data_IF_734406941238
#
_entry.id   IF_734406941238
#
_cell.length_a   1.000
_cell.length_b   1.000
_cell.length_c   1.000
_cell.angle_alpha   90.00
_cell.angle_beta   90.00
_cell.angle_gamma   90.00
#
_symmetry.space_group_name_H-M   'P 1'
#
loop_
_entity.id
_entity.type
_entity.pdbx_description
1 polymer ?
#
# COMPACT_ATOMS: atom_id res chain seq x y z
N UNK A 1 -8.74 27.52 -1.35
CA UNK A 1 -7.31 27.51 -1.54
C UNK A 1 -6.51 26.32 -1.94
N UNK A 2 -5.97 25.91 -3.48
CA UNK A 2 -5.54 25.16 -3.65
C UNK A 2 -4.50 24.50 -2.92
N UNK A 3 -5.13 23.78 -1.89
CA UNK A 3 -3.17 23.25 -1.65
C UNK A 3 -2.35 22.34 -2.44
N UNK A 4 -1.25 23.48 -2.86
CA UNK A 4 -0.17 22.58 -3.56
C UNK A 4 0.07 21.57 -2.49
N UNK A 5 -0.12 19.99 -3.03
CA UNK A 5 0.51 19.06 -2.16
C UNK A 5 1.96 19.01 -3.08
N UNK A 6 2.39 19.75 -2.10
CA UNK A 6 4.52 19.69 -2.40
C UNK A 6 4.72 18.10 -2.21
N UNK A 7 4.31 17.85 -3.74
CA UNK A 7 5.34 16.38 -3.51
C UNK A 7 6.32 15.94 -3.51
N UNK A 8 7.46 15.93 -2.98
CA UNK A 8 8.70 15.52 -2.83
C UNK A 8 9.67 15.17 -4.41
N UNK A 9 10.07 16.20 -4.86
CA UNK A 9 10.68 15.78 -6.46
C UNK A 9 11.96 15.34 -5.80
N UNK A 10 11.30 14.58 -6.75
CA UNK A 10 12.60 13.17 -7.01
C UNK A 10 13.33 13.26 -8.20
N UNK A 11 14.97 13.18 -8.39
CA UNK A 11 15.83 13.39 -9.47
C UNK A 11 14.66 12.77 -10.70
N UNK A 12 14.07 13.27 -11.40
CA UNK A 12 13.32 12.35 -12.54
C UNK A 12 14.72 11.38 -13.49
N UNK A 13 15.94 11.44 -13.42
CA UNK A 13 17.13 10.61 -14.00
C UNK A 13 16.93 9.74 -13.27
N UNK A 14 17.09 9.91 -11.76
CA UNK A 14 17.02 8.48 -10.97
C UNK A 14 16.18 7.70 -10.70
N UNK A 15 14.96 8.32 -10.54
CA UNK A 15 13.26 7.61 -10.85
C UNK A 15 13.38 6.74 -12.33
N UNK A 16 13.63 7.61 -12.96
CA UNK A 16 13.55 6.93 -14.35
C UNK A 16 14.55 5.35 -14.75
N UNK A 17 15.74 5.57 -14.47
CA UNK A 17 17.03 4.86 -13.99
C UNK A 17 16.74 3.68 -13.34
N UNK A 18 15.60 3.52 -12.41
CA UNK A 18 15.66 2.63 -11.43
C UNK A 18 14.20 1.95 -12.13
N UNK A 19 13.10 2.78 -12.94
CA UNK A 19 11.78 2.24 -13.54
C UNK A 19 12.54 1.13 -14.70
N UNK A 20 13.40 1.62 -15.29
CA UNK A 20 14.08 0.85 -16.32
C UNK A 20 14.87 -0.44 -15.71
N UNK A 21 15.54 -0.61 -14.45
CA UNK A 21 16.01 -1.56 -13.82
C UNK A 21 15.09 -2.92 -13.66
N UNK A 22 14.01 -2.37 -13.21
CA UNK A 22 12.95 -3.31 -13.02
C UNK A 22 12.23 -3.64 -14.21
N UNK A 23 11.90 -2.79 -15.65
CA UNK A 23 11.38 -3.35 -16.35
C UNK A 23 12.16 -2.93 -17.54
N UNK A 24 13.37 -3.60 -18.06
CA UNK A 24 13.99 -3.60 -18.40
C UNK A 24 13.41 -3.63 -20.25
N UNK A 25 12.31 -4.36 -20.83
CA UNK A 25 11.99 -4.30 -22.03
C UNK A 25 10.35 -3.27 -22.02
N UNK A 26 10.30 -2.77 -21.26
CA UNK A 26 9.05 -2.05 -21.29
C UNK A 26 9.43 -0.46 -21.91
N UNK A 27 8.84 0.35 -22.46
CA UNK A 27 8.85 1.94 -23.37
C UNK A 27 8.53 2.72 -22.02
N UNK A 28 8.87 3.68 -21.47
CA UNK A 28 8.18 4.47 -20.97
C UNK A 28 7.44 5.79 -21.35
N UNK A 29 6.36 6.37 -21.73
CA UNK A 29 5.93 7.67 -22.18
C UNK A 29 6.64 8.36 -21.26
N UNK A 30 6.52 10.12 -21.46
CA UNK A 30 6.90 10.77 -20.51
C UNK A 30 5.57 11.03 -19.46
N UNK A 31 4.72 10.99 -19.67
CA UNK A 31 3.85 11.06 -18.82
C UNK A 31 3.55 9.86 -18.04
N UNK A 32 4.01 8.51 -18.22
CA UNK A 32 4.08 7.95 -17.68
C UNK A 32 5.61 7.67 -16.61
N UNK A 33 6.80 8.45 -17.47
CA UNK A 33 8.11 8.88 -16.23
C UNK A 33 7.18 9.73 -15.28
N UNK A 34 6.84 10.84 -15.45
CA UNK A 34 6.09 11.25 -14.30
C UNK A 34 5.27 11.01 -13.57
N UNK A 35 4.25 10.27 -13.70
CA UNK A 35 3.63 9.61 -12.72
C UNK A 35 3.76 8.68 -12.05
N UNK A 36 4.98 8.36 -12.79
CA UNK A 36 5.96 7.15 -11.64
C UNK A 36 6.62 8.48 -10.79
N UNK A 37 7.49 9.12 -11.01
CA UNK A 37 8.02 10.04 -10.29
C UNK A 37 7.38 10.50 -9.21
N UNK A 38 6.21 11.11 -9.27
CA UNK A 38 5.29 11.41 -8.38
C UNK A 38 4.88 10.48 -7.59
N UNK A 39 4.33 9.22 -8.27
CA UNK A 39 4.26 8.03 -7.34
C UNK A 39 5.35 7.81 -6.30
N UNK A 40 6.46 8.13 -6.74
CA UNK A 40 7.54 7.43 -5.82
C UNK A 40 7.44 8.66 -4.70
N UNK A 41 7.27 10.03 -4.83
CA UNK A 41 7.76 10.78 -4.14
C UNK A 41 6.46 10.98 -2.53
N UNK A 42 5.34 10.49 -3.37
CA UNK A 42 3.81 10.45 -2.49
C UNK A 42 4.22 9.06 -1.71
N UNK A 43 4.81 7.73 -2.15
CA UNK A 43 5.45 6.74 -1.35
C UNK A 43 5.94 7.00 -0.64
N UNK A 44 7.39 7.87 -0.22
CA UNK A 44 8.11 7.94 0.22
C UNK A 44 7.16 8.76 1.34
N UNK A 45 6.40 9.96 1.01
CA UNK A 45 5.95 10.87 1.93
C UNK A 45 4.96 9.93 2.79
N UNK A 46 3.78 8.91 2.25
CA UNK A 46 2.86 7.92 3.06
C UNK A 46 3.99 6.81 3.81
N UNK A 47 4.83 6.58 3.49
CA UNK A 47 6.06 5.61 4.07
C UNK A 47 6.29 6.53 5.23
N UNK A 48 6.93 7.69 5.40
CA UNK A 48 7.32 8.85 6.51
C UNK A 48 6.25 8.68 7.50
N UNK A 49 4.82 9.39 7.30
CA UNK A 49 3.66 9.38 7.80
C UNK A 49 3.16 7.98 8.82
N UNK A 50 3.43 7.09 7.86
CA UNK A 50 3.11 6.06 8.99
C UNK A 50 3.79 5.01 9.81
N UNK A 51 5.46 5.59 9.10
CA UNK A 51 6.17 5.79 10.10
C UNK A 51 6.18 6.33 11.30
N UNK A 52 6.40 7.77 10.91
CA UNK A 52 5.78 8.56 12.50
C UNK A 52 4.38 7.98 13.73
N UNK A 53 3.20 7.50 13.23
CA UNK A 53 2.64 6.42 13.24
C UNK A 53 3.44 5.74 14.09
N UNK A 54 4.13 5.16 13.59
CA UNK A 54 5.11 3.94 14.66
C UNK A 54 5.53 4.43 15.55
N UNK A 55 6.53 5.22 15.50
CA UNK A 55 7.19 6.10 16.03
C UNK A 55 6.41 6.80 17.40
N UNK A 56 5.34 7.46 17.33
CA UNK A 56 5.00 8.20 18.12
C UNK A 56 3.94 7.13 19.16
N UNK A 57 3.52 5.95 18.78
CA UNK A 57 2.91 4.70 19.36
C UNK A 57 4.03 4.52 20.23
N UNK A 58 5.80 4.54 20.11
CA UNK A 58 6.43 4.13 21.04
C UNK A 58 7.23 5.40 21.48
N UNK A 59 6.07 6.63 22.09
CA UNK A 59 6.45 8.16 22.61
C UNK A 59 7.67 8.30 21.93
N UNK A 60 8.20 8.18 20.56
CA UNK A 60 9.29 9.00 20.45
C UNK A 60 8.79 9.86 19.08
N UNK A 61 9.98 10.93 18.86
CA UNK A 61 9.49 11.93 18.45
C UNK A 61 10.58 12.16 17.03
N UNK A 62 11.27 11.30 16.80
CA UNK A 62 11.86 10.68 15.51
C UNK A 62 11.62 9.48 14.64
N UNK A 63 11.50 9.73 13.57
CA UNK A 63 11.18 8.12 12.79
C UNK A 63 12.75 7.22 12.84
N UNK A 64 12.68 5.97 12.73
CA UNK A 64 13.87 5.27 12.40
C UNK A 64 13.63 4.54 11.57
N UNK A 65 14.86 3.89 10.90
CA UNK A 65 14.51 2.99 10.37
C UNK A 65 13.73 1.72 10.61
N UNK A 66 13.82 1.20 11.49
CA UNK A 66 12.83 -0.07 12.56
C UNK A 66 11.25 0.41 12.25
N UNK A 67 10.90 1.49 12.55
CA UNK A 67 9.60 2.39 12.27
C UNK A 67 9.16 2.10 10.93
N UNK A 68 10.17 2.49 9.71
CA UNK A 68 9.43 2.20 8.33
C UNK A 68 9.38 0.37 8.49
N UNK A 69 10.60 -0.33 8.79
CA UNK A 69 10.59 -1.71 8.16
C UNK A 69 9.13 -2.28 9.05
N UNK A 70 9.19 -1.55 10.23
CA UNK A 70 7.93 -2.45 10.82
C UNK A 70 6.58 -2.37 10.27
N UNK A 71 6.49 -1.15 9.80
CA UNK A 71 5.16 -0.58 8.75
C UNK A 71 5.15 -1.36 7.43
N UNK A 72 6.02 -1.17 7.03
CA UNK A 72 6.40 -2.35 5.57
C UNK A 72 5.68 -3.42 5.75
N UNK A 73 6.25 -4.13 6.76
CA UNK A 73 5.95 -6.04 7.35
C UNK A 73 4.67 -6.01 7.66
N UNK A 74 4.42 -4.90 8.50
CA UNK A 74 2.87 -5.26 9.18
C UNK A 74 1.81 -4.81 8.00
N UNK A 75 1.70 -4.21 7.25
CA UNK A 75 1.42 -3.66 5.23
C UNK A 75 1.59 -4.54 4.54
N UNK A 76 1.89 -5.43 4.54
CA UNK A 76 2.54 -7.27 3.70
C UNK A 76 3.58 -7.04 2.53
N UNK A 77 4.39 -6.01 2.64
CA UNK A 77 5.50 -5.70 1.47
C UNK A 77 6.46 -6.41 1.82
N UNK A 78 6.43 -7.39 2.05
CA UNK A 78 7.45 -8.49 2.31
C UNK A 78 8.53 -8.43 1.43
N UNK A 79 8.67 -8.48 0.41
CA UNK A 79 9.60 -8.42 -1.07
C UNK A 79 10.54 -7.24 -0.31
N UNK A 80 9.80 -5.28 -0.07
CA UNK A 80 10.50 -4.33 0.00
C UNK A 80 11.13 -4.56 1.59
N UNK A 81 10.93 -5.26 2.78
CA UNK A 81 11.57 -5.42 3.96
C UNK A 81 12.35 -6.31 3.72
N UNK A 82 12.53 -7.06 2.46
CA UNK A 82 13.60 -8.07 2.96
C UNK A 82 14.83 -7.11 1.98
N UNK A 83 14.71 -6.14 0.97
CA UNK A 83 15.65 -5.80 0.20
C UNK A 83 15.81 -4.58 1.56
N UNK A 84 15.31 -3.48 2.04
CA UNK A 84 15.75 -2.63 2.67
C UNK A 84 16.55 -3.24 4.29
N UNK A 85 15.59 -4.33 4.73
CA UNK A 85 16.28 -4.58 5.82
C UNK A 85 18.03 -4.87 5.53
N UNK A 86 18.13 -5.46 4.45
CA UNK A 86 19.75 -5.82 3.56
C UNK A 86 20.49 -4.82 3.25
N UNK A 87 19.59 -3.26 3.00
CA UNK A 87 20.02 -1.86 2.53
C UNK A 87 20.83 -1.64 4.56
N UNK A 88 19.84 -1.66 4.97
CA UNK A 88 20.25 -1.22 6.53
C UNK A 88 21.19 -1.41 7.27
N UNK A 89 21.04 -2.84 7.22
CA UNK A 89 22.67 -3.55 7.76
C UNK A 89 23.52 -3.35 6.96
N UNK A 90 23.35 -3.27 5.83
CA UNK A 90 24.59 -2.56 5.08
C UNK A 90 25.34 -1.14 5.61
N UNK A 91 24.25 -0.20 5.05
CA UNK A 91 24.17 0.75 5.93
C UNK A 91 24.79 1.06 7.50
N UNK A 92 24.62 0.43 8.30
CA UNK A 92 24.81 0.27 9.94
C UNK A 92 26.65 -0.12 10.19
N UNK A 93 27.02 -1.03 8.89
CA UNK A 93 27.97 -1.80 9.20
C UNK A 93 29.03 -0.13 8.39
N UNK A 94 28.90 0.42 7.45
CA UNK A 94 29.43 1.59 6.87
C UNK A 94 29.37 2.37 7.78
N UNK A 95 28.41 2.88 8.84
CA UNK A 95 28.54 4.00 9.79
C UNK A 95 29.48 3.44 10.87
N UNK A 96 29.91 2.02 11.28
CA UNK A 96 30.63 1.65 12.23
C UNK A 96 32.15 1.68 11.45
N UNK A 97 32.55 1.45 10.39
CA UNK A 97 33.28 1.43 10.09
C UNK A 97 33.90 2.85 9.67
N UNK A 98 33.26 4.30 9.30
CA UNK A 98 33.52 5.37 9.49
C UNK A 98 33.83 5.83 10.87
N UNK A 99 33.65 5.37 11.91
CA UNK A 99 33.82 5.28 13.15
C UNK A 99 34.91 4.99 14.10
N UNK A 100 35.25 4.15 13.16
CA UNK A 100 36.76 2.81 13.72
C UNK A 100 37.34 2.92 12.55
N UNK A 101 38.18 4.27 13.18
CA UNK A 101 39.86 3.68 12.58
C UNK A 101 40.25 4.40 11.03
N UNK A 102 41.19 5.31 11.51
CA UNK A 102 42.58 5.44 10.82
C UNK A 102 43.13 4.41 10.27
N UNK A 103 42.66 3.28 9.84
CA UNK A 103 43.56 2.24 9.02
C UNK A 103 42.78 2.30 7.48
N UNK A 104 43.75 2.78 6.55
CA UNK A 104 43.66 2.73 5.45
C UNK A 104 43.75 1.21 4.36
N UNK A 105 42.16 1.50 3.74
CA UNK A 105 42.00 0.13 3.14
C UNK A 105 41.53 0.90 1.43
N UNK A 106 42.62 1.18 0.75
CA UNK A 106 42.64 1.11 -0.60
C UNK A 106 41.42 0.49 -1.27
N UNK A 107 40.39 0.91 -1.69
CA UNK A 107 39.89 0.40 -2.62
C UNK A 107 39.86 1.16 -4.19
N UNK A 108 40.36 0.60 -4.88
CA UNK A 108 41.06 0.67 -6.16
C UNK A 108 39.49 1.17 -6.99
N UNK A 109 40.11 2.20 -7.81
CA UNK A 109 39.60 2.94 -8.66
C UNK A 109 38.85 2.34 -10.07
N UNK A 110 37.88 2.00 -10.00
CA UNK A 110 36.88 1.85 -11.30
C UNK A 110 35.96 2.43 -11.55
N UNK A 111 35.58 3.65 -12.00
CA UNK A 111 34.92 4.42 -13.37
C UNK A 111 35.38 5.70 -13.67
N UNK A 112 35.22 5.56 -14.61
CA UNK A 112 34.72 6.40 -15.98
C UNK A 112 34.12 8.15 -15.98
N UNK A 113 34.84 8.49 -15.99
CA UNK A 113 34.52 9.96 -17.10
C UNK A 113 33.51 10.50 -17.10
N UNK A 114 33.86 11.66 -17.30
CA UNK A 114 32.78 13.19 -17.29
C UNK A 114 31.88 13.33 -17.69
N UNK A 115 30.58 13.52 -17.06
CA UNK A 115 29.57 14.75 -18.41
C UNK A 115 28.72 15.81 -17.54
N UNK A 116 30.35 17.06 -17.86
CA UNK A 116 29.48 18.58 -16.97
C UNK A 116 28.34 18.72 -17.62
N UNK A 117 27.39 19.92 -17.09
CA UNK A 117 27.28 21.07 -17.21
C UNK A 117 25.57 21.83 -16.72
N UNK A 118 25.96 22.31 -15.45
CA UNK A 118 24.65 23.56 -15.35
C UNK A 118 23.59 23.90 -15.64
N UNK A 119 23.03 23.92 -14.20
CA UNK A 119 22.44 25.39 -13.84
C UNK A 119 22.05 25.35 -12.43
N UNK A 120 22.87 26.53 -11.84
CA UNK A 120 22.21 27.70 -10.61
C UNK A 120 21.89 27.37 -9.45
N UNK A 121 22.17 27.68 -8.68
CA UNK A 121 22.15 28.22 -7.29
C UNK A 121 20.74 29.30 -7.14
N UNK A 122 20.09 28.92 -6.14
CA UNK A 122 19.83 30.38 -5.37
C UNK A 122 18.82 29.43 -4.01
N UNK A 123 19.16 30.24 -2.98
CA UNK A 123 18.67 30.59 -1.87
C UNK A 123 17.43 30.81 -1.32
N UNK A 124 16.52 31.00 -0.19
CA UNK A 124 15.93 31.38 0.20
C UNK A 124 15.37 30.81 1.01
N UNK A 125 15.64 31.29 2.34
CA UNK A 125 14.85 30.93 3.51
C UNK A 125 13.82 31.67 4.03
N UNK A 126 13.04 31.01 4.39
CA UNK A 126 11.73 31.38 4.87
C UNK A 126 11.09 30.46 6.28
N UNK A 127 11.44 30.87 7.52
CA UNK A 127 10.84 30.67 8.77
C UNK A 127 9.25 30.88 8.58
N UNK A 128 7.97 30.19 8.91
CA UNK A 128 7.44 30.69 10.10
C UNK A 128 6.49 29.47 9.89
N UNK A 129 6.55 28.69 11.11
CA UNK A 129 5.21 29.03 11.89
C UNK A 129 3.56 29.31 11.71
N UNK A 130 2.74 28.06 11.55
CA UNK A 130 1.80 28.06 12.67
C UNK A 130 1.10 26.54 12.30
N UNK A 131 1.26 25.59 13.50
CA UNK A 131 0.69 24.26 14.09
C UNK A 131 -0.85 24.22 13.60
N UNK A 132 -1.17 23.81 12.77
CA UNK A 132 -2.76 22.61 13.28
C UNK A 132 -2.88 21.36 12.91
N UNK A 133 -3.12 20.70 13.79
CA UNK A 133 -3.37 19.12 13.40
C UNK A 133 -4.72 18.96 12.49
N UNK A 134 -4.61 17.70 11.41
CA UNK A 134 -5.37 17.72 10.49
C UNK A 134 -6.14 16.37 11.20
N UNK A 135 -7.33 17.18 10.93
CA UNK A 135 -8.50 16.28 11.69
C UNK A 135 -8.78 14.93 10.96
N UNK A 136 -8.63 13.47 11.75
CA UNK A 136 -8.87 12.29 11.22
C UNK A 136 -10.25 12.29 10.34
N UNK A 137 -9.98 11.77 9.29
CA UNK A 137 -11.12 11.55 8.05
C UNK A 137 -12.36 10.36 8.90
N UNK A 138 -12.81 10.84 10.07
CA UNK A 138 -13.98 9.35 10.51
C UNK A 138 -14.52 9.41 9.10
N UNK A 139 -15.06 8.08 8.50
CA UNK A 139 -15.64 7.95 7.58
C UNK A 139 -16.93 8.08 8.51
N UNK A 140 -17.96 8.53 8.03
CA UNK A 140 -19.01 8.79 8.55
C UNK A 140 -19.63 7.33 8.45
N UNK A 141 -20.31 6.66 10.09
CA UNK A 141 -20.92 5.55 10.16
C UNK A 141 -21.73 5.57 8.95
N UNK A 142 -21.97 4.01 8.29
CA UNK A 142 -22.64 4.04 7.00
C UNK A 142 -24.05 2.66 8.29
N UNK A 143 -25.13 3.45 7.83
CA UNK A 143 -26.15 2.53 8.91
C UNK A 143 -26.73 1.52 8.14
N UNK A 144 -26.41 1.16 7.35
CA UNK A 144 -26.38 -0.22 6.82
C UNK A 144 -25.33 -1.10 7.35
N UNK A 145 -25.87 -1.49 8.78
CA UNK A 145 -25.57 -2.68 9.60
C UNK A 145 -25.37 -4.35 9.31
N UNK A 146 -24.86 -5.03 8.48
CA UNK A 146 -25.00 -6.28 7.93
C UNK A 146 -25.18 -7.22 9.42
N UNK A 147 -26.95 -7.62 9.37
CA UNK A 147 -27.29 -8.26 10.19
C UNK A 147 -26.35 -9.01 11.15
N UNK A 148 -26.67 -8.54 12.65
CA UNK A 148 -25.53 -9.39 13.09
C UNK A 148 -25.75 -11.19 13.36
N UNK A 149 -26.79 -11.43 12.82
CA UNK A 149 -27.01 -13.37 12.87
C UNK A 149 -25.87 -13.20 11.42
N UNK A 150 -25.83 -12.88 10.11
CA UNK A 150 -24.96 -12.62 9.32
C UNK A 150 -23.56 -13.11 9.94
N UNK A 151 -22.98 -11.85 10.41
CA UNK A 151 -21.47 -11.55 10.80
C UNK A 151 -21.45 -12.59 11.84
N UNK A 152 -21.91 -13.34 12.60
CA UNK A 152 -21.66 -13.96 13.51
C UNK A 152 -21.85 -15.97 12.64
N UNK A 153 -22.54 -16.30 11.53
CA UNK A 153 -22.57 -17.19 10.92
C UNK A 153 -21.43 -16.91 9.61
N UNK A 154 -20.98 -15.72 8.96
CA UNK A 154 -20.00 -15.76 8.80
C UNK A 154 -18.60 -16.16 9.47
N UNK A 155 -18.73 -15.82 10.80
CA UNK A 155 -17.48 -15.68 11.95
C UNK A 155 -17.16 -17.44 12.27
N UNK A 156 -18.43 -18.10 12.05
CA UNK A 156 -18.70 -19.53 12.69
C UNK A 156 -18.58 -20.35 11.53
N UNK A 157 -18.40 -19.86 10.31
CA UNK A 157 -17.57 -21.00 8.90
C UNK A 157 -16.47 -20.96 9.24
N UNK A 158 -15.89 -22.64 8.92
CA UNK A 158 -14.76 -22.81 9.30
C UNK A 158 -14.20 -23.47 7.59
N UNK A 159 -14.85 -23.12 6.64
CA UNK A 159 -14.19 -22.78 5.59
C UNK A 159 -13.78 -21.25 4.80
N UNK A 160 -14.29 -20.64 5.39
CA UNK A 160 -14.17 -18.85 5.58
C UNK A 160 -13.00 -18.77 6.45
N UNK A 161 -12.99 -19.47 7.06
CA UNK A 161 -11.91 -19.11 8.72
C UNK A 161 -10.65 -19.62 7.74
N UNK A 162 -10.30 -20.92 6.97
CA UNK A 162 -9.22 -21.48 6.66
C UNK A 162 -8.77 -20.98 5.54
N UNK A 163 -9.56 -20.26 4.95
CA UNK A 163 -8.91 -20.29 4.03
C UNK A 163 -8.73 -18.42 3.75
N UNK A 164 -9.23 -17.76 4.93
CA UNK A 164 -8.53 -16.49 5.24
C UNK A 164 -6.71 -17.27 6.25
N UNK A 165 -7.03 -17.82 7.04
CA UNK A 165 -5.80 -18.33 7.19
C UNK A 165 -5.02 -18.52 6.19
N UNK A 166 -4.66 -19.31 5.28
CA UNK A 166 -4.59 -19.88 4.18
C UNK A 166 -3.94 -18.84 3.56
N UNK A 167 -4.40 -18.09 2.50
CA UNK A 167 -4.33 -16.85 1.79
C UNK A 167 -3.60 -15.10 2.71
N UNK A 168 -2.14 -15.21 2.83
CA UNK A 168 -2.09 -13.90 3.15
C UNK A 168 -2.18 -12.67 1.82
N UNK A 169 -2.42 -13.18 1.06
CA UNK A 169 -2.78 -12.41 0.03
C UNK A 169 -4.24 -11.69 0.28
N UNK A 170 -5.20 -12.34 0.47
CA UNK A 170 -6.46 -12.17 0.37
C UNK A 170 -6.72 -11.09 1.72
N UNK A 171 -6.16 -11.38 2.76
CA UNK A 171 -5.80 -10.06 4.07
C UNK A 171 -5.63 -8.77 3.34
N UNK A 172 -3.98 -8.84 2.74
CA UNK A 172 -3.70 -7.51 1.95
C UNK A 172 -4.80 -7.06 1.51
N UNK A 173 -5.69 -7.31 0.22
CA UNK A 173 -6.62 -7.41 -0.70
C UNK A 173 -7.62 -6.63 0.30
N UNK A 174 -8.39 -7.32 1.44
CA UNK A 174 -9.19 -6.62 2.03
C UNK A 174 -8.92 -5.68 2.86
N UNK A 175 -7.67 -5.65 3.34
CA UNK A 175 -7.28 -4.29 3.85
C UNK A 175 -6.78 -3.41 2.73
N UNK A 176 -6.83 -3.73 1.82
CA UNK A 176 -6.55 -2.97 0.56
C UNK A 176 -7.64 -2.07 0.17
N UNK A 177 -8.77 -2.82 0.18
CA UNK A 177 -10.13 -2.48 -0.58
C UNK A 177 -10.85 -1.87 0.55
N UNK A 178 -10.50 -1.93 1.79
CA UNK A 178 -11.18 -0.76 3.18
C UNK A 178 -10.68 0.32 3.21
N UNK A 179 -8.97 0.27 2.62
CA UNK A 179 -8.11 1.58 2.37
C UNK A 179 -8.60 2.38 1.52
N UNK A 180 -9.33 1.96 0.15
CA UNK A 180 -9.31 2.25 -0.91
C UNK A 180 -9.78 3.75 -1.24
N UNK A 181 -9.81 4.58 -1.64
CA UNK A 181 -10.44 5.76 -2.09
C UNK A 181 -11.64 5.43 -2.55
N UNK A 182 -11.81 4.56 -3.37
CA UNK A 182 -12.51 4.34 -4.32
C UNK A 182 -12.83 2.75 -4.16
N UNK A 183 -13.73 3.06 -3.31
CA UNK A 183 -14.11 0.76 -2.85
C UNK A 183 -14.60 0.18 -4.01
N UNK A 184 -15.37 0.28 -5.11
CA UNK A 184 -16.16 0.24 -5.97
C UNK A 184 -15.05 -0.29 -7.03
N UNK A 185 -14.23 0.93 -7.13
CA UNK A 185 -13.01 0.00 -8.12
C UNK A 185 -12.74 -0.86 -7.79
N UNK A 186 -11.69 -0.37 -6.31
CA UNK A 186 -11.04 -1.77 -5.91
C UNK A 186 -11.60 -3.13 -5.37
N UNK A 187 -13.13 -2.91 -5.60
CA UNK A 187 -13.42 -4.46 -5.60
C UNK A 187 -13.55 -4.95 -7.50
N UNK A 188 -13.78 -4.30 -8.37
CA UNK A 188 -13.90 -4.80 -9.52
C UNK A 188 -12.11 -5.48 -9.73
N UNK A 189 -11.41 -4.68 -9.22
CA UNK A 189 -9.81 -5.27 -9.29
C UNK A 189 -9.51 -6.39 -8.49
N UNK A 190 -10.24 -6.06 -7.38
CA UNK A 190 -10.31 -7.91 -6.36
C UNK A 190 -11.05 -8.50 -7.02
N UNK A 191 -12.06 -8.52 -7.54
CA UNK A 191 -12.76 -9.59 -8.08
C UNK A 191 -11.94 -10.28 -9.58
N UNK A 192 -10.78 -9.74 -9.54
CA UNK A 192 -9.93 -10.49 -11.21
C UNK A 192 -9.13 -11.22 -9.95
N UNK A 193 -8.91 -11.67 -8.37
CA UNK A 193 -8.04 -12.18 -8.10
C UNK A 193 -8.85 -13.62 -7.27
N UNK A 194 -8.12 -14.81 -7.77
CA UNK A 194 -9.17 -16.16 -7.65
C UNK A 194 -9.42 -16.53 -5.94
N UNK A 195 -8.63 -16.03 -4.87
CA UNK A 195 -8.75 -16.26 -3.86
C UNK A 195 -9.86 -15.46 -3.41
N UNK A 196 -10.15 -14.08 -3.74
CA UNK A 196 -11.46 -12.93 -3.52
C UNK A 196 -12.78 -13.61 -4.36
N UNK A 197 -12.21 -14.31 -5.19
CA UNK A 197 -13.56 -14.73 -5.71
C UNK A 197 -13.96 -15.63 -4.64
N UNK A 198 -13.51 -17.00 -3.80
CA UNK A 198 -13.50 -17.95 -3.73
C UNK A 198 -14.19 -17.61 -2.21
N UNK A 199 -13.44 -16.25 -1.47
CA UNK A 199 -14.02 -15.56 -0.37
C UNK A 199 -15.38 -15.40 -0.55
N UNK A 200 -15.50 -13.91 -1.60
CA UNK A 200 -17.05 -13.83 -2.02
C UNK A 200 -18.00 -15.01 -1.98
N UNK A 201 -17.85 -15.84 -2.73
CA UNK A 201 -18.73 -17.65 -2.97
C UNK A 201 -18.55 -17.72 -1.36
N UNK A 202 -17.97 -17.91 -0.55
CA UNK A 202 -17.92 -18.61 0.58
C UNK A 202 -19.03 -17.76 1.93
N UNK A 203 -18.71 -16.28 1.67
CA UNK A 203 -19.63 -15.37 2.24
C UNK A 203 -20.93 -15.86 1.87
N UNK A 204 -21.24 -15.52 0.56
CA UNK A 204 -22.54 -16.08 -0.62
C UNK A 204 -23.16 -17.10 0.09
N UNK A 205 -22.63 -18.15 0.23
CA UNK A 205 -23.14 -19.22 0.35
C UNK A 205 -23.43 -20.09 1.95
N UNK A 206 -23.07 -18.86 2.92
CA UNK A 206 -23.00 -18.67 4.53
C UNK A 206 -23.89 -18.37 4.43
N UNK A 207 -24.40 -17.12 3.90
CA UNK A 207 -25.66 -16.02 4.00
C UNK A 207 -27.14 -16.91 3.20
N UNK A 208 -26.72 -17.32 2.00
CA UNK A 208 -28.07 -17.78 1.52
C UNK A 208 -28.60 -19.00 2.04
N UNK A 209 -27.90 -19.91 3.19
CA UNK A 209 -28.91 -20.82 4.18
C UNK A 209 -28.81 -22.54 3.92
N UNK A 210 -28.91 -22.59 2.34
CA UNK A 210 -29.11 -23.67 1.88
C UNK A 210 -27.78 -25.05 1.63
N UNK A 211 -27.96 -25.81 2.51
CA UNK A 211 -27.38 -27.05 2.49
C UNK A 211 -27.91 -27.88 1.37
N UNK A 212 -26.67 -28.04 0.16
CA UNK A 212 -26.91 -29.12 -0.51
C UNK A 212 -28.08 -29.99 -0.74
N UNK A 213 -28.79 -29.74 -2.19
CA UNK A 213 -28.77 -31.09 -2.74
C UNK A 213 -30.66 -30.80 -3.01
N UNK A 214 -31.04 -29.96 -4.49
CA UNK A 214 -32.07 -30.10 -5.20
C UNK A 214 -32.03 -29.53 -6.54
N UNK A 215 -31.84 -30.08 -7.49
CA UNK A 215 -31.80 -29.57 -8.87
C UNK A 215 -33.21 -28.53 -9.19
N UNK A 216 -33.44 -27.44 -9.39
CA UNK A 216 -34.60 -26.68 -9.04
C UNK A 216 -34.13 -25.39 -10.50
N UNK A 217 -34.46 -26.10 -11.40
CA UNK A 217 -35.21 -24.81 -12.76
C UNK A 217 -34.80 -23.63 -13.13
N UNK A 218 -34.49 -23.13 -13.86
CA UNK A 218 -33.81 -22.09 -14.37
C UNK A 218 -35.69 -21.27 -14.43
N UNK A 219 -34.83 -20.45 -13.61
CA UNK A 219 -35.98 -19.06 -13.43
C UNK A 219 -34.85 -17.82 -13.33
N UNK A 220 -34.43 -17.00 -14.16
CA UNK A 220 -33.47 -16.12 -14.04
C UNK A 220 -33.14 -15.64 -12.40
N UNK A 221 -32.24 -15.97 -12.78
CA UNK A 221 -31.22 -16.17 -10.85
C UNK A 221 -30.14 -14.47 -11.33
N UNK A 222 -30.60 -14.04 -10.02
CA UNK A 222 -29.83 -12.59 -10.33
C UNK A 222 -28.44 -13.33 -9.89
N UNK A 223 -27.45 -12.63 -11.06
CA UNK A 223 -25.87 -12.95 -11.17
C UNK A 223 -25.33 -13.10 -9.90
N UNK A 224 -24.52 -13.50 -9.35
CA UNK A 224 -23.65 -13.28 -8.39
C UNK A 224 -23.29 -11.22 -8.15
N UNK A 225 -22.74 -11.29 -9.40
CA UNK A 225 -22.62 -9.26 -9.94
C UNK A 225 -24.19 -9.02 -9.28
N UNK A 226 -24.62 -8.81 -9.87
CA UNK A 226 -26.08 -8.00 -9.45
C UNK A 226 -26.62 -8.32 -8.14
N UNK A 227 -26.29 -9.69 -7.21
CA UNK A 227 -26.61 -9.93 -5.94
C UNK A 227 -25.33 -9.01 -5.06
N UNK A 228 -24.58 -8.93 -4.97
CA UNK A 228 -23.09 -8.10 -4.47
C UNK A 228 -23.57 -6.88 -5.04
N UNK A 229 -23.89 -6.18 -6.10
CA UNK A 229 -24.33 -4.99 -6.79
C UNK A 229 -25.56 -4.63 -5.68
N UNK A 230 -26.66 -5.35 -5.64
CA UNK A 230 -27.55 -5.15 -4.74
C UNK A 230 -27.27 -5.05 -3.33
N UNK A 231 -26.44 -5.84 -2.35
CA UNK A 231 -25.74 -6.00 -1.37
C UNK A 231 -25.22 -4.59 -0.91
N UNK A 232 -24.61 -3.73 -2.01
CA UNK A 232 -23.75 -2.40 -1.86
C UNK A 232 -24.99 -1.15 -2.55
N UNK A 233 -25.62 -1.85 -3.37
CA UNK A 233 -26.52 -0.62 -3.73
C UNK A 233 -27.59 -0.60 -3.44
N UNK A 234 -28.25 -1.34 -2.16
CA UNK A 234 -29.81 -1.10 -1.62
C UNK A 234 -29.88 0.36 -0.93
N UNK A 235 -29.34 1.40 -2.25
CA UNK A 235 -29.44 3.09 -1.50
C UNK A 235 -30.83 2.95 -2.41
N UNK A 236 -32.11 2.35 -2.03
CA UNK A 236 -33.29 3.43 -3.43
C UNK A 236 -34.16 2.96 -2.27
N UNK A 237 -35.13 3.63 -0.93
CA UNK A 237 -36.38 4.10 -0.91
C UNK A 237 -36.36 4.53 0.15
#
# INVERSE_FOLDING_TARGET
MKQEIEILNLPMSAVTRISKLVAPNIKFTEEAKLAVNRAAGMFVLYTSMMAWEVATTQKRKTIRSTDIIKFLNDSGQEDIVAALSTFDDRFKKAQKSKNSTDEVIVLEDQEVDEGRAESSCTLANSDSSSDQPAKPLRRAPVEHVIPQEHLEALRSSPALLKLLQSSTNLRSLLVWIDRHPTPSAAFDYALKEPDFRRFCSLCLNTLSGEPKGSAVTLGEQPTAESMIMALLNNDYS
#
